data_IF_918039519905
#
_entry.id   IF_918039519905
#
_cell.length_a   1.000
_cell.length_b   1.000
_cell.length_c   1.000
_cell.angle_alpha   90.00
_cell.angle_beta   90.00
_cell.angle_gamma   90.00
#
_symmetry.space_group_name_H-M   'P 1'
#
loop_
_entity.id
_entity.type
_entity.pdbx_description
1 polymer ?
#
# COMPACT_ATOMS: atom_id res chain seq x y z
N UNK A 1 20.16 -0.16 -19.29
CA UNK A 1 19.87 -1.28 -17.95
C UNK A 1 18.22 -1.23 -18.63
N UNK A 2 18.07 -3.02 -18.31
CA UNK A 2 16.19 -2.96 -18.69
C UNK A 2 15.20 -2.13 -18.01
N UNK A 3 14.01 -1.35 -18.46
CA UNK A 3 13.54 -0.64 -17.35
C UNK A 3 12.92 -2.09 -16.69
N UNK A 4 12.74 -3.30 -17.05
CA UNK A 4 11.59 -4.42 -15.76
C UNK A 4 12.92 -4.37 -15.16
N UNK A 5 14.73 -4.26 -15.24
CA UNK A 5 15.37 -5.00 -13.84
C UNK A 5 15.05 -3.73 -13.08
N UNK A 6 15.10 -2.56 -13.10
CA UNK A 6 15.01 -1.07 -12.39
C UNK A 6 14.05 -1.07 -11.90
N UNK A 7 12.46 -1.72 -12.52
CA UNK A 7 11.11 -2.10 -11.75
C UNK A 7 11.55 -3.48 -10.44
N UNK A 8 11.78 -4.34 -10.71
CA UNK A 8 12.34 -5.54 -9.81
C UNK A 8 12.66 -4.93 -8.76
N UNK A 9 14.19 -4.17 -9.06
CA UNK A 9 15.21 -4.11 -7.92
C UNK A 9 14.09 -2.82 -7.32
N UNK A 10 13.52 -1.70 -7.53
CA UNK A 10 12.25 -1.37 -6.80
C UNK A 10 11.02 -1.70 -5.88
N UNK A 11 10.89 -2.80 -6.97
CA UNK A 11 9.58 -3.47 -5.97
C UNK A 11 10.39 -4.31 -5.09
N UNK A 12 11.28 -4.71 -4.95
CA UNK A 12 12.33 -5.20 -3.71
C UNK A 12 12.56 -4.71 -2.39
N UNK A 13 13.08 -3.32 -3.14
CA UNK A 13 13.30 -2.57 -1.72
C UNK A 13 12.45 -1.95 -1.32
N UNK A 14 11.03 -1.81 -2.40
CA UNK A 14 9.52 -1.40 -1.23
C UNK A 14 9.09 -2.50 -0.67
N UNK A 15 8.95 -3.35 -0.97
CA UNK A 15 8.94 -5.07 -0.02
C UNK A 15 9.11 -4.90 1.19
N UNK A 16 10.84 -4.68 1.28
CA UNK A 16 11.76 -4.94 2.26
C UNK A 16 11.29 -3.97 3.27
N UNK A 17 11.10 -2.80 2.89
CA UNK A 17 10.83 -1.58 3.83
C UNK A 17 9.37 -1.48 3.89
N UNK A 18 8.90 -1.65 3.54
CA UNK A 18 7.08 -1.72 3.76
C UNK A 18 7.06 -2.88 5.14
N UNK A 19 7.79 -4.31 4.76
CA UNK A 19 7.68 -5.21 5.69
C UNK A 19 8.15 -4.72 7.09
N UNK A 20 9.34 -3.93 6.84
CA UNK A 20 10.17 -3.57 8.07
C UNK A 20 9.51 -2.60 8.73
N UNK A 21 8.33 -1.60 8.34
CA UNK A 21 7.77 -0.73 8.89
C UNK A 21 6.94 -0.72 10.27
N UNK A 22 6.53 -1.94 10.48
CA UNK A 22 5.98 -2.67 11.45
C UNK A 22 7.01 -3.27 12.76
N UNK A 23 8.43 -3.37 12.31
CA UNK A 23 8.99 -4.22 12.92
C UNK A 23 9.26 -3.68 14.18
N UNK A 24 9.66 -2.18 14.24
CA UNK A 24 10.01 -1.69 15.33
C UNK A 24 9.31 -1.21 16.44
N UNK A 25 7.85 -0.95 15.84
CA UNK A 25 7.07 -1.00 16.60
C UNK A 25 6.85 -1.94 18.22
N UNK A 26 7.42 -3.17 17.05
CA UNK A 26 7.45 -4.40 18.89
C UNK A 26 8.13 -4.21 20.01
N UNK A 27 9.12 -3.10 19.56
CA UNK A 27 10.34 -2.83 20.61
C UNK A 27 10.14 -1.36 21.34
N UNK A 28 9.62 -0.68 20.75
CA UNK A 28 9.05 0.89 21.28
C UNK A 28 7.63 0.78 21.27
N UNK A 29 7.00 1.65 22.93
CA UNK A 29 5.99 1.56 23.14
C UNK A 29 5.72 2.81 22.17
N UNK A 30 4.80 2.47 20.76
CA UNK A 30 4.60 4.07 20.42
C UNK A 30 3.37 4.09 20.73
N UNK A 31 3.24 5.63 21.60
CA UNK A 31 2.30 5.65 22.32
C UNK A 31 1.16 6.16 21.28
N UNK A 32 0.78 7.08 21.05
CA UNK A 32 -0.62 8.13 20.33
C UNK A 32 0.08 7.41 18.46
N UNK A 33 -0.93 5.99 18.00
CA UNK A 33 -0.89 6.32 16.27
C UNK A 33 -0.97 7.30 15.52
N UNK A 34 -1.67 8.16 15.97
CA UNK A 34 -1.56 9.88 15.07
C UNK A 34 -0.38 10.53 14.98
N UNK A 35 0.48 10.41 16.07
CA UNK A 35 1.66 11.05 16.05
C UNK A 35 2.37 10.56 15.08
N UNK A 36 2.67 9.25 14.89
CA UNK A 36 3.26 8.19 13.85
C UNK A 36 2.76 8.42 12.56
N UNK A 37 1.68 8.79 12.18
CA UNK A 37 0.59 9.14 11.00
C UNK A 37 1.19 10.12 10.63
N UNK A 38 0.88 11.25 11.92
CA UNK A 38 1.48 12.38 11.31
C UNK A 38 2.62 12.85 10.48
N UNK A 39 4.01 12.04 11.50
CA UNK A 39 5.22 12.34 10.85
C UNK A 39 5.49 11.78 9.72
N UNK A 40 4.59 10.27 9.43
CA UNK A 40 4.56 9.48 8.14
C UNK A 40 3.71 10.49 6.71
N UNK A 41 2.65 11.20 7.12
CA UNK A 41 2.45 12.22 6.23
C UNK A 41 3.39 13.39 5.88
N UNK A 42 3.78 14.08 6.92
CA UNK A 42 4.79 15.09 6.54
C UNK A 42 5.81 14.35 6.15
N UNK A 43 6.37 13.24 6.22
CA UNK A 43 7.77 13.01 5.32
C UNK A 43 7.22 12.91 3.61
N UNK A 44 5.87 12.39 3.29
CA UNK A 44 5.26 11.93 2.30
C UNK A 44 4.98 13.26 1.42
N UNK A 45 4.07 14.16 2.40
CA UNK A 45 4.21 15.63 1.37
C UNK A 45 5.75 15.69 1.20
N UNK A 46 6.88 16.21 1.44
CA UNK A 46 8.37 16.89 1.32
C UNK A 46 8.75 16.00 0.50
N UNK A 47 8.28 14.93 0.59
CA UNK A 47 9.51 13.50 -0.91
C UNK A 47 8.11 14.00 -2.18
N UNK A 48 7.13 14.22 -1.85
CA UNK A 48 5.94 14.42 -2.81
C UNK A 48 6.25 15.83 -3.43
N UNK A 49 6.71 16.99 -3.07
CA UNK A 49 6.89 18.53 -3.10
C UNK A 49 7.94 18.11 -3.50
N UNK A 50 9.03 17.47 -3.02
CA UNK A 50 10.26 17.24 -4.10
C UNK A 50 10.46 16.95 -5.46
N UNK A 51 9.79 15.62 -5.62
CA UNK A 51 8.99 14.68 -6.74
C UNK A 51 8.32 16.41 -7.73
N UNK A 52 7.34 16.79 -7.13
CA UNK A 52 6.69 17.89 -7.89
C UNK A 52 7.50 19.04 -8.44
N UNK A 53 8.60 19.24 -7.77
CA UNK A 53 9.15 20.14 -8.59
C UNK A 53 10.56 19.37 -9.27
N UNK A 54 11.17 18.49 -9.09
CA UNK A 54 11.51 18.00 -10.93
C UNK A 54 10.62 17.66 -11.99
N UNK A 55 9.03 17.26 -11.71
CA UNK A 55 8.19 17.14 -12.90
C UNK A 55 7.75 18.17 -13.13
N UNK A 56 8.16 19.39 -12.92
CA UNK A 56 7.29 20.93 -13.43
C UNK A 56 6.39 21.13 -13.18
N UNK A 57 5.58 20.66 -12.04
CA UNK A 57 4.25 20.85 -11.62
C UNK A 57 2.89 20.53 -12.17
N UNK A 58 3.18 19.00 -12.37
CA UNK A 58 2.33 18.58 -13.31
C UNK A 58 0.98 18.75 -12.86
N UNK A 59 -0.30 18.28 -13.71
CA UNK A 59 -1.61 18.76 -13.77
C UNK A 59 -2.28 17.72 -12.17
N UNK A 60 -2.85 18.37 -11.14
CA UNK A 60 -3.13 18.62 -10.34
C UNK A 60 -4.52 17.43 -10.60
N UNK A 61 -4.37 16.33 -10.07
CA UNK A 61 -5.60 15.24 -10.23
C UNK A 61 -6.93 14.45 -8.48
N UNK A 62 -7.43 15.33 -8.42
CA UNK A 62 -7.97 15.54 -7.29
C UNK A 62 -8.62 13.47 -6.97
N UNK A 63 -8.50 12.78 -7.68
CA UNK A 63 -8.37 11.76 -7.13
C UNK A 63 -7.37 11.10 -6.69
N UNK A 64 -6.25 11.16 -6.91
CA UNK A 64 -5.51 11.02 -5.64
C UNK A 64 -5.28 12.10 -4.56
N UNK A 65 -5.81 13.20 -4.14
CA UNK A 65 -6.29 13.77 -2.81
C UNK A 65 -7.33 12.56 -2.17
N UNK A 66 -8.34 11.99 -2.92
CA UNK A 66 -8.98 10.90 -1.78
C UNK A 66 -8.19 9.81 -2.13
N UNK A 67 -7.07 9.34 -2.49
CA UNK A 67 -6.45 8.20 -2.23
C UNK A 67 -5.65 8.66 -0.72
N UNK A 68 -5.19 9.58 -0.78
CA UNK A 68 -4.25 10.28 0.14
C UNK A 68 -4.70 10.74 1.65
N UNK A 69 -6.10 10.24 1.64
CA UNK A 69 -7.05 10.84 2.55
C UNK A 69 -7.13 9.53 3.32
N UNK A 70 -7.65 8.81 2.38
CA UNK A 70 -8.42 7.18 2.82
C UNK A 70 -7.33 6.18 3.22
N UNK A 71 -5.66 6.65 2.36
CA UNK A 71 -4.97 6.05 2.95
C UNK A 71 -4.27 6.79 4.72
N UNK A 72 -4.62 8.02 4.77
CA UNK A 72 -3.97 8.81 6.19
C UNK A 72 -5.01 8.09 7.44
N UNK A 73 -6.61 7.97 6.58
CA UNK A 73 -7.53 7.39 7.41
C UNK A 73 -7.34 6.13 8.02
N UNK A 74 -6.73 4.80 6.99
CA UNK A 74 -6.35 4.13 7.14
C UNK A 74 -5.21 3.90 8.15
N UNK A 75 -4.36 4.06 8.02
CA UNK A 75 -3.24 3.98 8.96
C UNK A 75 -3.42 4.57 10.50
N UNK A 76 -3.95 5.45 10.61
CA UNK A 76 -4.56 5.74 12.03
C UNK A 76 -5.34 4.50 12.69
N UNK A 77 -6.47 4.15 11.76
CA UNK A 77 -7.29 3.13 12.42
C UNK A 77 -6.46 1.65 12.80
N UNK A 78 -5.09 1.45 11.37
CA UNK A 78 -4.33 0.53 11.72
C UNK A 78 -3.63 0.15 13.06
N UNK A 79 -2.86 1.53 13.38
CA UNK A 79 -2.36 0.95 14.88
C UNK A 79 -3.01 0.83 15.88
N UNK A 80 -4.29 1.13 15.91
CA UNK A 80 -5.07 0.53 17.27
C UNK A 80 -5.47 -1.10 17.08
N UNK A 81 -5.75 -1.26 16.04
CA UNK A 81 -5.91 -2.66 15.55
C UNK A 81 -5.02 -3.66 15.32
N UNK A 82 -3.82 -2.85 14.97
CA UNK A 82 -2.55 -3.59 15.34
C UNK A 82 -2.31 -4.19 16.57
N UNK A 83 -2.28 -3.33 17.54
CA UNK A 83 -2.28 -3.33 19.12
C UNK A 83 -3.12 -4.44 19.55
N UNK A 84 -4.62 -4.56 18.97
CA UNK A 84 -6.13 -5.34 19.81
C UNK A 84 -5.26 -6.86 19.06
N UNK A 85 -4.75 -7.37 17.88
CA UNK A 85 -5.26 -8.40 16.92
C UNK A 85 -3.11 -9.07 16.75
N UNK A 86 -2.52 -7.79 17.13
CA UNK A 86 -1.09 -8.15 16.69
C UNK A 86 -0.35 -7.78 15.86
N UNK A 87 0.98 -7.90 15.45
CA UNK A 87 1.28 -7.09 14.35
C UNK A 87 1.08 -8.36 13.29
N UNK A 88 1.53 -9.80 13.60
CA UNK A 88 1.30 -10.88 12.67
C UNK A 88 -0.32 -10.89 11.70
N UNK A 89 -1.36 -11.15 12.93
CA UNK A 89 -2.45 -11.29 12.13
C UNK A 89 -3.00 -9.82 11.35
N UNK A 90 -2.74 -8.70 11.95
CA UNK A 90 -2.86 -7.47 11.46
C UNK A 90 -2.36 -7.39 9.86
N UNK A 91 -0.76 -7.90 9.77
CA UNK A 91 -0.15 -7.59 8.43
C UNK A 91 -0.70 -8.76 7.61
N UNK A 92 -1.39 -10.09 7.92
CA UNK A 92 -2.04 -10.82 7.03
C UNK A 92 -2.96 -10.36 6.74
N UNK A 93 -3.91 -9.86 7.04
CA UNK A 93 -5.33 -9.31 6.95
C UNK A 93 -4.85 -8.01 5.77
N UNK A 94 -4.85 -7.27 5.96
CA UNK A 94 -3.60 -6.43 5.52
C UNK A 94 -3.16 -6.73 3.85
N UNK A 95 -2.20 -7.31 3.77
CA UNK A 95 -2.34 -7.86 2.92
C UNK A 95 -3.55 -8.94 2.11
N UNK A 96 -3.81 -9.28 2.27
CA UNK A 96 -5.22 -9.89 1.98
C UNK A 96 -6.30 -9.02 1.23
N UNK A 97 -6.66 -8.22 2.00
CA UNK A 97 -7.37 -7.30 1.52
C UNK A 97 -6.72 -6.44 0.30
N UNK A 98 -5.55 -5.98 0.36
CA UNK A 98 -4.27 -5.63 -0.70
C UNK A 98 -4.61 -5.88 -2.11
N UNK A 99 -4.19 -7.61 -2.17
CA UNK A 99 -4.44 -8.24 -3.12
C UNK A 99 -6.01 -8.50 -3.66
N UNK A 100 -6.39 -8.37 -2.77
CA UNK A 100 -8.11 -8.44 -3.05
C UNK A 100 -8.75 -7.62 -3.83
N UNK A 101 -8.32 -6.09 -3.31
CA UNK A 101 -8.55 -4.79 -4.43
C UNK A 101 -7.76 -4.57 -5.14
N UNK A 102 -6.53 -5.13 -5.23
CA UNK A 102 -5.53 -5.18 -6.33
C UNK A 102 -5.84 -5.72 -7.50
N UNK A 103 -6.46 -6.61 -7.04
CA UNK A 103 -7.15 -7.88 -8.19
C UNK A 103 -8.58 -7.47 -8.83
N UNK A 104 -9.31 -7.02 -7.86
CA UNK A 104 -10.83 -6.23 -8.10
C UNK A 104 -10.21 -5.19 -8.83
N UNK A 105 -9.28 -4.08 -9.12
CA UNK A 105 -8.97 -3.26 -9.91
C UNK A 105 -8.30 -3.49 -11.29
N UNK A 106 -7.24 -4.85 -10.89
CA UNK A 106 -7.30 -4.82 -12.17
C UNK A 106 -8.23 -5.55 -13.40
N UNK A 107 -9.24 -6.49 -12.79
CA UNK A 107 -9.96 -6.78 -13.11
C UNK A 107 -10.75 -6.41 -13.98
N UNK A 108 -11.71 -5.80 -13.39
CA UNK A 108 -12.95 -4.78 -13.73
C UNK A 108 -12.01 -3.02 -13.75
N UNK A 109 -10.67 -2.65 -14.27
CA UNK A 109 -10.21 -1.59 -14.74
C UNK A 109 -10.72 -0.46 -14.21
N UNK A 110 -11.10 -0.67 -12.81
CA UNK A 110 -11.29 0.87 -11.78
C UNK A 110 -10.71 1.44 -11.91
N UNK A 111 -10.98 2.95 -11.48
CA UNK A 111 -10.25 4.07 -11.36
C UNK A 111 -9.12 4.48 -13.01
N UNK A 112 -9.66 4.29 -14.11
CA UNK A 112 -9.10 4.66 -15.41
C UNK A 112 -8.36 4.08 -15.56
N UNK A 113 -8.23 2.58 -15.43
CA UNK A 113 -7.10 1.13 -15.98
C UNK A 113 -7.42 0.42 -16.83
N UNK A 114 -6.89 0.31 -17.51
CA UNK A 114 -7.31 -0.89 -18.60
C UNK A 114 -7.07 -2.37 -17.96
N UNK A 115 -8.44 -2.88 -18.38
CA UNK A 115 -8.62 -4.16 -17.72
C UNK A 115 -7.70 -5.14 -18.39
N UNK A 116 -6.59 -5.73 -17.49
CA UNK A 116 -5.78 -7.09 -17.76
C UNK A 116 -6.44 -8.34 -18.44
N UNK A 117 -6.32 -8.58 -19.60
CA UNK A 117 -6.89 -9.97 -19.62
C UNK A 117 -6.31 -10.92 -19.09
N UNK A 118 -7.12 -11.45 -18.12
CA UNK A 118 -6.28 -12.77 -17.60
C UNK A 118 -6.14 -14.16 -18.71
N UNK A 119 -4.50 -14.71 -18.51
CA UNK A 119 -4.62 -15.58 -19.52
C UNK A 119 -5.57 -17.20 -19.16
N UNK A 120 -5.30 -17.06 -17.86
CA UNK A 120 -5.97 -18.03 -16.91
C UNK A 120 -6.74 -17.70 -16.14
N UNK A 121 -8.05 -17.89 -16.02
CA UNK A 121 -9.44 -17.09 -15.38
C UNK A 121 -9.15 -18.36 -14.27
N UNK A 122 -9.06 -19.62 -14.41
CA UNK A 122 -9.47 -20.41 -13.31
C UNK A 122 -8.04 -20.32 -11.99
N UNK A 123 -6.78 -20.50 -12.62
CA UNK A 123 -6.08 -20.34 -11.95
C UNK A 123 -5.84 -19.07 -11.01
N UNK A 124 -6.16 -18.03 -11.46
CA UNK A 124 -6.73 -16.62 -11.00
C UNK A 124 -7.44 -16.34 -10.20
N UNK A 125 -8.47 -17.11 -10.49
CA UNK A 125 -9.38 -17.06 -9.04
C UNK A 125 -8.95 -18.23 -7.91
N UNK A 126 -8.33 -19.33 -8.30
CA UNK A 126 -7.99 -20.84 -7.40
C UNK A 126 -7.18 -19.46 -6.62
N UNK A 127 -6.16 -18.85 -7.06
CA UNK A 127 -5.04 -18.30 -5.95
C UNK A 127 -5.67 -16.93 -5.08
N UNK A 128 -6.67 -16.13 -5.91
CA UNK A 128 -7.94 -15.52 -4.70
C UNK A 128 -8.70 -16.47 -3.44
N UNK A 129 -8.89 -17.31 -3.81
CA UNK A 129 -9.49 -18.38 -3.15
C UNK A 129 -9.00 -19.19 -1.86
N UNK A 130 -7.49 -19.41 -2.33
CA UNK A 130 -6.17 -19.53 -1.32
C UNK A 130 -6.03 -18.22 -0.34
N UNK A 131 -5.92 -16.95 -1.14
CA UNK A 131 -5.51 -16.15 -0.28
C UNK A 131 -6.62 -15.64 0.99
N UNK A 132 -7.94 -15.99 0.55
CA UNK A 132 -9.45 -16.06 1.56
C UNK A 132 -9.33 -16.75 2.41
N UNK A 133 -8.43 -18.11 2.46
CA UNK A 133 -8.80 -19.10 2.82
C UNK A 133 -7.76 -19.70 4.15
N UNK A 134 -6.58 -18.24 4.07
CA UNK A 134 -5.56 -18.25 5.03
C UNK A 134 -5.42 -18.49 6.17
#
# INVERSE_FOLDING_TARGET
>A
MDESLVGFVALLISCTSFGFMFAPLRKLDCGDGLFVQWIQCSTVFVCGFMLNIIRGFPRFNPIAMIGGFLYATGNIFAVPAIRGLGIGVGMIIWGAIQVLVGWGVARFGLFGTASQPVQNNIMNVSGIALNLLR
#
